data_IF_132818757963
#
_entry.id   IF_132818757963
#
_cell.length_a   1.000
_cell.length_b   1.000
_cell.length_c   1.000
_cell.angle_alpha   90.00
_cell.angle_beta   90.00
_cell.angle_gamma   90.00
#
_symmetry.space_group_name_H-M   'P 1'
#
loop_
_entity.id
_entity.type
_entity.pdbx_description
1 polymer ?
#
# COMPACT_ATOMS: atom_id res chain seq x y z
N UNK A 1 7.66 -13.13 -20.62
CA UNK A 1 7.34 -11.82 -20.13
C UNK A 1 6.03 -11.27 -19.83
N UNK A 2 5.82 -12.30 -19.12
CA UNK A 2 5.03 -11.73 -17.57
C UNK A 2 5.18 -12.47 -15.85
N UNK A 3 6.06 -12.49 -15.79
CA UNK A 3 6.73 -12.75 -14.52
C UNK A 3 6.68 -11.45 -13.73
N UNK A 4 7.34 -10.03 -14.27
CA UNK A 4 7.92 -9.13 -13.54
C UNK A 4 6.78 -8.25 -12.48
N UNK A 5 5.41 -8.61 -13.44
CA UNK A 5 4.24 -7.65 -13.02
C UNK A 5 3.43 -8.58 -12.20
N UNK A 6 3.48 -10.27 -12.12
CA UNK A 6 2.78 -10.72 -10.76
C UNK A 6 3.50 -10.48 -9.74
N UNK A 7 4.95 -10.99 -9.94
CA UNK A 7 5.66 -10.62 -8.78
C UNK A 7 5.58 -9.12 -8.00
N UNK A 8 5.54 -8.11 -8.48
CA UNK A 8 5.26 -6.70 -8.22
C UNK A 8 3.54 -6.69 -7.38
N UNK A 9 3.03 -7.26 -8.01
CA UNK A 9 0.96 -7.08 -7.79
C UNK A 9 1.51 -7.97 -6.27
N UNK A 10 2.23 -9.41 -6.10
CA UNK A 10 2.15 -10.35 -4.85
C UNK A 10 2.61 -9.45 -3.60
N UNK A 11 3.91 -8.70 -3.76
CA UNK A 11 4.46 -7.79 -2.75
C UNK A 11 3.42 -7.12 -2.13
N UNK A 12 2.93 -6.09 -3.52
CA UNK A 12 1.80 -4.82 -3.08
C UNK A 12 0.88 -5.84 -2.15
N UNK A 13 0.20 -6.91 -2.69
CA UNK A 13 -1.04 -7.86 -2.57
C UNK A 13 -0.85 -7.92 -0.65
N UNK A 14 0.51 -8.75 -0.20
CA UNK A 14 0.73 -8.92 0.88
C UNK A 14 0.94 -8.37 1.87
N UNK A 15 1.45 -6.77 1.50
CA UNK A 15 1.43 -5.43 2.10
C UNK A 15 0.02 -4.89 2.61
N UNK A 16 -0.72 -4.89 1.21
CA UNK A 16 -2.44 -4.64 1.68
C UNK A 16 -3.29 -5.58 2.58
N UNK A 17 -2.55 -6.94 2.58
CA UNK A 17 -3.63 -8.15 3.55
C UNK A 17 -2.60 -7.54 4.94
N UNK A 18 -1.15 -7.21 5.53
CA UNK A 18 -0.63 -7.20 6.37
C UNK A 18 -1.45 -6.38 7.11
N UNK A 19 -1.22 -5.16 6.44
CA UNK A 19 -2.40 -3.73 6.54
C UNK A 19 -3.79 -4.01 7.50
N UNK A 20 -4.45 -4.97 6.07
CA UNK A 20 -5.89 -5.19 6.61
C UNK A 20 -6.23 -6.25 8.24
N UNK A 21 -4.63 -6.86 7.96
CA UNK A 21 -4.71 -7.79 9.28
C UNK A 21 -4.80 -6.80 10.49
N UNK A 22 -3.59 -5.85 10.41
CA UNK A 22 -3.61 -4.89 11.94
C UNK A 22 -4.67 -4.15 12.28
N UNK A 23 -5.24 -3.50 11.31
CA UNK A 23 -6.67 -3.08 11.55
C UNK A 23 -7.47 -3.34 11.56
N UNK A 24 -7.89 -5.14 11.32
CA UNK A 24 -9.20 -6.01 12.06
C UNK A 24 -8.67 -6.27 13.54
N UNK A 25 -7.35 -6.64 13.51
CA UNK A 25 -6.94 -6.92 15.12
C UNK A 25 -6.82 -5.86 16.20
N UNK A 26 -6.23 -4.80 15.69
CA UNK A 26 -6.08 -3.08 16.16
C UNK A 26 -6.99 -1.56 15.66
N UNK A 27 -8.41 -1.95 16.18
CA UNK A 27 -9.56 -1.13 15.42
C UNK A 27 -8.85 0.64 15.75
N UNK A 28 -8.85 1.34 14.58
CA UNK A 28 -8.53 2.79 15.24
C UNK A 28 -6.90 3.23 15.47
N UNK A 29 -5.89 2.05 15.06
CA UNK A 29 -4.35 2.48 15.25
C UNK A 29 -4.41 3.40 14.26
N UNK A 30 -4.87 3.45 12.92
CA UNK A 30 -5.16 4.28 11.71
C UNK A 30 -5.83 4.72 11.27
N UNK A 31 -5.95 5.97 11.55
CA UNK A 31 -7.26 6.85 10.90
C UNK A 31 -7.50 6.80 9.42
N UNK A 32 -8.97 6.91 9.08
CA UNK A 32 -9.14 6.73 7.64
C UNK A 32 -8.42 7.80 6.83
N UNK A 33 -8.28 8.29 7.50
CA UNK A 33 -7.88 9.83 6.93
C UNK A 33 -7.12 9.87 7.03
N UNK A 34 -5.85 9.16 8.12
CA UNK A 34 -4.64 9.36 7.75
C UNK A 34 -3.68 7.73 6.29
N UNK A 35 -4.53 7.27 6.35
CA UNK A 35 -4.99 5.82 5.35
C UNK A 35 -3.24 6.04 4.24
N UNK A 36 -4.17 7.20 3.62
CA UNK A 36 -3.64 7.28 2.27
C UNK A 36 -1.98 8.02 2.00
N UNK A 37 -1.64 8.92 3.37
CA UNK A 37 -0.37 9.08 3.80
C UNK A 37 1.01 7.96 4.38
N UNK A 38 -0.18 7.55 5.04
CA UNK A 38 0.42 5.76 5.63
C UNK A 38 0.86 4.91 4.40
N UNK A 39 0.36 5.03 3.33
CA UNK A 39 0.24 3.78 1.74
C UNK A 39 1.55 4.94 1.56
N UNK A 40 1.80 5.66 1.32
CA UNK A 40 2.43 6.82 0.36
C UNK A 40 3.88 6.60 1.11
N UNK A 41 3.86 6.40 2.72
CA UNK A 41 4.63 6.30 3.37
C UNK A 41 5.94 5.04 3.27
N UNK A 42 5.04 4.24 3.11
CA UNK A 42 5.14 2.61 2.45
C UNK A 42 5.95 2.44 1.24
N UNK A 43 5.14 2.87 0.46
CA UNK A 43 5.58 2.57 -1.06
C UNK A 43 7.18 3.90 -1.21
N UNK A 44 7.46 4.75 -0.01
CA UNK A 44 8.65 5.40 -0.35
C UNK A 44 9.70 4.62 0.21
N UNK A 45 8.83 3.86 1.49
CA UNK A 45 10.44 2.57 2.08
C UNK A 45 10.41 1.44 0.79
N UNK A 46 9.37 1.17 0.10
CA UNK A 46 9.34 0.14 -1.11
C UNK A 46 10.32 0.63 -1.97
N UNK A 47 10.46 1.63 -2.30
CA UNK A 47 11.05 2.47 -3.66
C UNK A 47 12.44 1.85 -3.02
N UNK A 48 13.21 2.53 -1.99
CA UNK A 48 14.00 2.52 -1.44
C UNK A 48 14.42 1.17 -1.72
N UNK A 49 13.93 0.08 -1.30
CA UNK A 49 14.41 -1.37 -1.01
C UNK A 49 14.36 -2.06 -2.36
N UNK A 50 14.16 -1.12 -3.35
CA UNK A 50 14.27 -1.73 -4.74
C UNK A 50 13.18 -2.54 -5.50
N UNK A 51 11.80 -2.24 -4.51
CA UNK A 51 10.58 -2.58 -4.98
C UNK A 51 9.86 -1.91 -5.53
N UNK A 52 10.17 -0.93 -6.83
CA UNK A 52 9.37 -0.10 -7.55
C UNK A 52 7.86 -0.78 -7.79
N UNK A 53 8.08 -2.01 -7.85
CA UNK A 53 6.26 -2.19 -8.22
C UNK A 53 5.34 -1.69 -7.40
N UNK A 54 5.86 -2.49 -6.15
CA UNK A 54 4.88 -2.41 -4.86
C UNK A 54 4.98 -1.01 -4.49
N UNK A 55 5.66 -0.02 -4.70
CA UNK A 55 6.13 1.54 -4.49
C UNK A 55 4.96 2.16 -4.82
N UNK A 56 4.76 1.64 -6.95
CA UNK A 56 3.74 2.34 -7.87
C UNK A 56 2.54 2.08 -7.47
N UNK A 57 1.96 0.84 -6.81
CA UNK A 57 0.97 0.31 -6.96
C UNK A 57 0.29 0.79 -5.79
N UNK A 58 0.96 0.81 -4.29
CA UNK A 58 0.41 1.83 -3.22
C UNK A 58 0.55 2.87 -3.08
N UNK A 59 0.88 4.15 -4.45
CA UNK A 59 1.00 5.10 -4.41
C UNK A 59 -0.48 5.19 -5.05
N UNK A 60 -0.81 4.33 -6.18
CA UNK A 60 -2.31 4.37 -6.65
C UNK A 60 -2.88 4.19 -5.85
N UNK A 61 -3.17 3.01 -4.79
CA UNK A 61 -3.94 3.04 -4.07
C UNK A 61 -4.15 4.14 -2.72
N UNK A 62 -2.94 4.93 -2.50
CA UNK A 62 -3.04 5.72 -1.65
C UNK A 62 -4.00 7.21 -2.43
N UNK A 63 -4.10 7.69 -4.12
CA UNK A 63 -4.73 8.59 -5.05
C UNK A 63 -5.94 8.07 -4.33
N UNK A 64 -6.58 6.69 -4.91
CA UNK A 64 -7.62 6.40 -4.67
C UNK A 64 -8.86 6.70 -3.68
N UNK A 65 -7.92 6.73 -2.87
CA UNK A 65 -8.45 6.47 -1.41
C UNK A 65 -8.22 8.31 -1.55
N UNK A 66 -7.66 9.23 -1.44
CA UNK A 66 -7.88 10.52 -1.67
C UNK A 66 -9.02 11.16 -1.94
N UNK A 67 -9.06 10.60 -3.62
CA UNK A 67 -10.39 10.81 -4.38
C UNK A 67 -11.46 10.28 -3.78
N UNK A 68 -11.97 9.10 -2.75
CA UNK A 68 -13.18 8.80 -2.51
C UNK A 68 -13.27 9.64 -0.66
N UNK A 69 -12.26 10.31 -0.25
CA UNK A 69 -12.32 10.60 1.09
C UNK A 69 -12.57 12.52 0.99
N UNK A 70 -13.07 12.67 -0.37
CA UNK A 70 -13.19 14.09 -1.25
C UNK A 70 -15.04 14.13 -1.26
#
# INVERSE_FOLDING_TARGET
MTDDRIDKWAAAADHLLKLAVLLAEEPGVIRLDELPNWLRMTAAERERQGDTGAAELLNSWADRLEDQNT
#
